data_IF_049244040887
#
_entry.id   IF_049244040887
#
_cell.length_a   1.000
_cell.length_b   1.000
_cell.length_c   1.000
_cell.angle_alpha   90.00
_cell.angle_beta   90.00
_cell.angle_gamma   90.00
#
_symmetry.space_group_name_H-M   'P 1'
#
loop_
_entity.id
_entity.type
_entity.pdbx_description
1 polymer ?
#
# COMPACT_ATOMS: atom_id res chain seq x y z
N UNK A 1 44.36 13.10 -0.68
CA UNK A 1 42.93 12.82 -0.05
C UNK A 1 43.34 11.20 -0.04
N UNK A 2 43.01 10.01 1.07
CA UNK A 2 43.06 8.70 1.59
C UNK A 2 42.15 7.91 1.01
N UNK A 3 42.70 7.17 0.78
CA UNK A 3 42.47 5.15 0.23
C UNK A 3 41.05 5.25 0.96
N UNK A 4 40.93 5.65 2.20
CA UNK A 4 39.84 5.28 3.11
C UNK A 4 38.19 5.73 2.65
N UNK A 5 38.53 6.74 2.28
CA UNK A 5 37.06 7.24 1.97
C UNK A 5 36.75 6.88 0.50
N UNK A 6 36.82 6.15 -0.37
CA UNK A 6 37.04 5.38 -1.84
C UNK A 6 36.56 4.31 -1.08
N UNK A 7 36.89 3.31 0.18
CA UNK A 7 36.40 2.08 0.60
C UNK A 7 34.93 2.47 1.03
N UNK A 8 35.06 3.42 2.11
CA UNK A 8 33.36 3.45 2.68
C UNK A 8 32.66 4.16 1.44
N UNK A 9 32.46 4.66 0.64
CA UNK A 9 31.99 5.37 -0.57
C UNK A 9 31.46 3.52 -1.34
N UNK A 10 32.10 2.95 -1.59
CA UNK A 10 31.95 1.71 -2.40
C UNK A 10 31.24 0.50 -1.22
N UNK A 11 31.48 0.09 -0.21
CA UNK A 11 30.45 -0.50 0.68
C UNK A 11 29.16 0.19 0.87
N UNK A 12 28.63 1.43 0.77
CA UNK A 12 27.50 2.02 1.12
C UNK A 12 26.54 1.85 -0.40
N UNK A 13 27.39 1.80 -1.47
CA UNK A 13 26.73 1.29 -2.77
C UNK A 13 26.12 -0.18 -3.22
N UNK A 14 27.02 -0.95 -2.15
CA UNK A 14 26.89 -2.76 -2.43
C UNK A 14 25.78 -3.05 -1.59
N UNK A 15 25.32 -2.43 -0.87
CA UNK A 15 24.59 -2.99 0.33
C UNK A 15 23.13 -2.95 0.52
N UNK A 16 22.36 -2.13 -0.51
CA UNK A 16 20.80 -1.86 -0.75
C UNK A 16 20.50 -2.70 -1.94
N UNK A 17 20.16 -4.18 -1.79
CA UNK A 17 20.14 -4.80 -2.47
C UNK A 17 17.96 -4.76 -3.03
N UNK A 18 17.56 -3.76 -2.84
CA UNK A 18 16.09 -3.38 -2.94
C UNK A 18 16.25 -3.00 -4.18
N UNK A 19 17.43 -2.11 -4.81
CA UNK A 19 16.71 -0.88 -6.09
C UNK A 19 17.16 -1.78 -7.37
N UNK A 20 17.58 -2.92 -7.49
CA UNK A 20 18.29 -3.52 -8.76
C UNK A 20 17.16 -4.96 -9.09
N UNK A 21 16.63 -5.16 -8.32
CA UNK A 21 15.55 -5.90 -9.28
C UNK A 21 14.55 -5.34 -10.46
N UNK A 22 14.91 -5.82 -11.73
CA UNK A 22 13.90 -5.56 -12.57
C UNK A 22 12.71 -6.51 -12.44
N UNK A 23 12.05 -4.96 -12.79
CA UNK A 23 10.48 -5.43 -12.52
C UNK A 23 9.50 -5.82 -13.34
N UNK A 24 9.65 -7.50 -12.83
CA UNK A 24 8.72 -8.41 -13.73
C UNK A 24 7.38 -7.80 -14.36
N UNK A 25 6.88 -8.60 -15.87
CA UNK A 25 5.88 -7.81 -15.96
C UNK A 25 4.87 -7.81 -15.10
N UNK A 26 4.16 -8.75 -14.14
CA UNK A 26 3.46 -8.98 -13.21
C UNK A 26 3.77 -7.94 -12.28
N UNK A 27 5.05 -7.40 -11.58
CA UNK A 27 4.68 -6.69 -10.40
C UNK A 27 5.03 -4.74 -11.76
N UNK A 28 5.12 -5.23 -12.59
CA UNK A 28 4.30 -3.53 -13.25
C UNK A 28 3.01 -3.46 -13.20
N UNK A 29 1.96 -4.35 -13.44
CA UNK A 29 0.54 -4.92 -13.76
C UNK A 29 0.04 -4.32 -12.03
N UNK A 30 0.74 -5.38 -11.51
CA UNK A 30 0.15 -4.89 -9.81
C UNK A 30 0.40 -3.91 -9.12
N UNK A 31 1.76 -2.29 -9.84
CA UNK A 31 2.14 -1.77 -9.21
C UNK A 31 0.57 -0.71 -10.09
N UNK A 32 0.54 -1.27 -11.33
CA UNK A 32 -0.73 0.06 -12.02
C UNK A 32 -1.47 -0.23 -11.47
N UNK A 33 -2.56 -1.28 -11.08
CA UNK A 33 -3.77 -1.54 -10.09
C UNK A 33 -3.79 -1.13 -8.94
N UNK A 34 -2.64 -0.94 -7.98
CA UNK A 34 -2.55 -0.41 -6.59
C UNK A 34 -2.77 1.12 -7.02
N UNK A 35 -2.04 1.67 -8.01
CA UNK A 35 -2.29 3.00 -8.27
C UNK A 35 -3.96 3.07 -8.03
N UNK A 36 -4.79 2.71 -9.01
CA UNK A 36 -6.01 3.09 -9.37
C UNK A 36 -6.93 2.69 -8.37
N UNK A 37 -6.41 0.87 -7.91
CA UNK A 37 -7.52 0.63 -6.78
C UNK A 37 -6.89 1.29 -5.25
N UNK A 38 -5.88 1.96 -5.01
CA UNK A 38 -5.83 3.09 -3.63
C UNK A 38 -5.78 3.98 -3.72
N UNK A 39 -7.10 4.82 -4.50
CA UNK A 39 -7.65 5.87 -4.70
C UNK A 39 -9.28 5.73 -4.24
N UNK A 40 -9.67 6.65 -3.31
CA UNK A 40 -10.68 6.72 -2.98
C UNK A 40 -11.92 6.66 -4.11
N UNK A 41 -11.60 7.48 -5.00
CA UNK A 41 -12.70 7.50 -6.36
C UNK A 41 -13.22 6.22 -6.72
N UNK A 42 -12.26 5.30 -6.57
CA UNK A 42 -12.35 4.13 -7.65
C UNK A 42 -13.48 3.09 -6.37
N UNK A 43 -13.20 3.45 -4.85
CA UNK A 43 -13.76 2.86 -4.18
C UNK A 43 -15.57 3.22 -3.81
N UNK A 44 -15.65 4.46 -4.59
CA UNK A 44 -17.18 5.02 -4.39
C UNK A 44 -17.53 5.08 -5.61
N UNK A 45 -16.92 4.99 -6.65
CA UNK A 45 -17.19 4.04 -8.00
C UNK A 45 -17.32 3.06 -7.73
N UNK A 46 -16.57 1.91 -7.58
CA UNK A 46 -17.13 0.09 -7.07
C UNK A 46 -18.84 0.48 -6.32
N UNK A 47 -19.21 1.14 -5.14
CA UNK A 47 -19.72 0.86 -4.25
C UNK A 47 -20.88 1.79 -4.94
N UNK A 48 -20.83 2.81 -5.83
CA UNK A 48 -22.14 3.04 -6.82
C UNK A 48 -22.58 1.95 -7.64
N UNK A 49 -21.57 1.27 -8.41
CA UNK A 49 -21.88 -0.06 -9.20
C UNK A 49 -22.61 -0.89 -8.82
N UNK A 50 -21.84 -1.24 -7.47
CA UNK A 50 -22.58 -2.67 -6.71
C UNK A 50 -24.39 -2.23 -6.11
N UNK A 51 -24.25 -0.62 -5.77
CA UNK A 51 -25.28 -0.24 -5.84
C UNK A 51 -26.53 -0.54 -6.32
N UNK A 52 -25.74 0.36 -7.93
CA UNK A 52 -26.68 -0.18 -9.07
C UNK A 52 -27.22 -1.68 -9.69
N UNK A 53 -26.58 -2.17 -9.50
CA UNK A 53 -26.17 -3.39 -9.91
C UNK A 53 -27.36 -4.35 -8.86
N UNK A 54 -27.55 -4.22 -7.42
CA UNK A 54 -28.32 -4.33 -6.70
C UNK A 54 -29.88 -3.70 -6.87
N UNK A 55 -29.96 -2.82 -7.04
CA UNK A 55 -31.22 -1.96 -7.40
C UNK A 55 -31.86 -2.64 -8.27
N UNK A 56 -30.73 -3.09 -9.65
CA UNK A 56 -31.14 -3.38 -11.32
C UNK A 56 -31.84 -4.92 -10.82
N UNK A 57 -30.87 -5.57 -10.14
CA UNK A 57 -31.51 -6.99 -9.91
C UNK A 57 -32.91 -7.52 -9.04
N UNK A 58 -32.75 -6.49 -7.59
CA UNK A 58 -33.74 -5.93 -7.22
C UNK A 58 -35.40 -5.80 -7.76
N UNK A 59 -34.98 -4.67 -8.87
CA UNK A 59 -36.02 -4.24 -10.01
C UNK A 59 -36.52 -5.71 -10.88
N UNK A 60 -35.63 -6.09 -11.09
CA UNK A 60 -36.05 -7.52 -12.17
C UNK A 60 -36.72 -8.27 -11.64
N UNK A 61 -36.08 -8.94 -10.11
CA UNK A 61 -36.57 -9.72 -9.32
C UNK A 61 -38.20 -9.46 -9.23
N UNK A 62 -38.40 -8.13 -8.79
CA UNK A 62 -40.08 -7.56 -8.55
C UNK A 62 -40.87 -7.48 -9.73
N UNK A 63 -40.31 -7.63 -10.92
CA UNK A 63 -40.88 -7.80 -12.36
C UNK A 63 -40.89 -9.06 -12.34
N UNK A 64 -40.10 -9.93 -12.46
CA UNK A 64 -40.16 -11.22 -13.31
C UNK A 64 -41.44 -12.00 -12.38
N UNK A 65 -41.34 -11.74 -10.77
CA UNK A 65 -41.77 -12.87 -10.17
C UNK A 65 -43.02 -11.77 -9.76
N UNK A 66 -44.04 -11.83 -10.71
CA UNK A 66 -45.65 -11.50 -10.69
C UNK A 66 -46.46 -11.63 -8.84
N UNK A 67 -45.80 -11.07 -7.50
CA UNK A 67 -46.52 -11.15 -7.16
C UNK A 67 -46.67 -12.07 -5.80
N UNK A 68 -45.75 -13.06 -5.93
CA UNK A 68 -45.94 -13.93 -4.92
C UNK A 68 -44.06 -14.22 -4.28
N UNK A 69 -43.76 -14.73 -2.84
CA UNK A 69 -42.65 -14.64 -2.67
C UNK A 69 -41.27 -13.62 -2.91
N UNK A 70 -41.30 -12.77 -2.13
CA UNK A 70 -39.87 -12.22 -1.81
C UNK A 70 -38.43 -13.02 -1.46
N UNK A 71 -37.76 -13.42 -2.46
CA UNK A 71 -36.67 -14.51 -2.63
C UNK A 71 -36.83 -15.98 -2.06
N UNK A 72 -37.50 -16.78 -3.51
CA UNK A 72 -37.46 -17.81 -2.76
C UNK A 72 -35.95 -18.92 -3.37
N UNK A 73 -35.36 -19.80 -3.29
CA UNK A 73 -34.51 -20.76 -3.25
C UNK A 73 -33.99 -20.98 -4.79
N UNK A 74 -32.59 -20.44 -4.75
CA UNK A 74 -31.62 -20.38 -4.22
C UNK A 74 -31.60 -18.62 -3.89
N UNK A 75 -31.66 -18.07 -2.98
CA UNK A 75 -31.53 -16.76 -2.40
C UNK A 75 -30.29 -15.88 -3.38
N UNK A 76 -30.97 -14.99 -4.38
CA UNK A 76 -29.95 -14.75 -5.33
C UNK A 76 -29.13 -13.32 -5.00
N UNK A 77 -30.45 -12.50 -4.26
CA UNK A 77 -30.53 -11.34 -3.34
C UNK A 77 -29.13 -11.42 -2.72
N UNK A 78 -29.43 -12.38 -1.91
CA UNK A 78 -28.39 -12.70 -0.80
C UNK A 78 -27.17 -12.97 -1.16
N UNK A 79 -27.02 -14.00 -1.84
CA UNK A 79 -25.65 -14.59 -2.70
C UNK A 79 -25.28 -13.62 -2.97
N UNK A 80 -26.02 -12.31 -4.04
CA UNK A 80 -24.83 -11.49 -4.77
C UNK A 80 -24.52 -10.44 -3.45
N UNK A 81 -25.42 -9.87 -2.54
CA UNK A 81 -24.97 -9.26 -1.01
C UNK A 81 -23.47 -9.84 -0.98
N UNK A 82 -23.26 -10.80 -0.21
CA UNK A 82 -22.05 -11.65 0.40
C UNK A 82 -21.11 -11.17 -0.70
N UNK A 83 -21.31 -11.79 -2.02
CA UNK A 83 -20.34 -12.07 -3.09
C UNK A 83 -19.62 -10.28 -3.15
N UNK A 84 -20.43 -9.52 -3.39
CA UNK A 84 -20.15 -7.76 -2.88
C UNK A 84 -19.36 -7.36 -2.05
N UNK A 85 -19.92 -8.02 -0.69
CA UNK A 85 -19.36 -7.97 0.52
C UNK A 85 -17.83 -8.81 0.91
N UNK A 86 -17.86 -9.70 -0.14
CA UNK A 86 -16.34 -10.28 0.13
C UNK A 86 -15.59 -9.52 -1.25
N UNK A 87 -15.98 -9.40 -2.35
CA UNK A 87 -15.41 -8.18 -3.19
C UNK A 87 -14.80 -6.71 -2.70
N UNK A 88 -15.31 -6.51 -2.22
CA UNK A 88 -15.10 -4.81 -1.32
C UNK A 88 -14.18 -5.27 -0.59
N UNK A 89 -13.86 -6.30 0.46
CA UNK A 89 -12.59 -6.72 0.89
C UNK A 89 -11.19 -5.95 0.59
N UNK A 90 -10.98 -6.51 -0.64
CA UNK A 90 -8.98 -6.73 -1.52
C UNK A 90 -9.80 -5.21 -1.57
N UNK A 91 -10.08 -3.91 -2.32
CA UNK A 91 -9.56 -2.68 -2.15
C UNK A 91 -9.23 -2.00 -0.58
N UNK A 92 -10.21 -2.15 0.28
CA UNK A 92 -10.17 -1.53 1.34
C UNK A 92 -9.31 -2.16 2.26
N UNK A 93 -8.25 -3.24 2.06
CA UNK A 93 -7.47 -4.08 2.63
C UNK A 93 -5.98 -3.35 2.07
N UNK A 94 -6.55 -3.23 0.52
CA UNK A 94 -4.92 -2.59 -0.24
C UNK A 94 -5.18 -1.23 0.30
N UNK A 95 -5.95 -0.24 0.09
CA UNK A 95 -5.93 1.16 0.95
C UNK A 95 -5.61 1.27 2.44
N UNK A 96 -5.75 0.46 2.76
CA UNK A 96 -5.17 0.19 4.63
C UNK A 96 -4.13 0.06 4.31
N UNK A 97 -3.18 -0.89 3.88
CA UNK A 97 -2.23 -1.29 3.33
C UNK A 97 -1.18 0.14 3.04
N UNK A 98 -1.38 0.65 2.26
CA UNK A 98 -1.15 1.81 1.12
C UNK A 98 -1.25 2.97 2.55
N UNK A 99 -1.92 3.36 3.00
CA UNK A 99 -1.81 3.70 4.51
C UNK A 99 -0.92 3.88 5.32
N UNK A 100 -0.69 2.56 5.71
CA UNK A 100 0.25 2.09 6.35
C UNK A 100 1.62 2.41 5.77
N UNK A 101 2.16 1.93 4.75
CA UNK A 101 3.29 2.12 3.96
C UNK A 101 3.60 3.39 3.81
N UNK A 102 2.97 4.50 3.72
CA UNK A 102 3.01 5.93 3.60
C UNK A 102 3.59 6.08 5.13
N UNK A 103 3.06 5.95 6.10
CA UNK A 103 3.49 6.38 7.56
C UNK A 103 4.63 5.75 7.92
N UNK A 104 4.72 4.49 7.42
CA UNK A 104 6.26 3.62 7.78
C UNK A 104 7.32 4.38 6.90
N UNK A 105 7.08 4.79 5.71
CA UNK A 105 7.84 5.49 4.85
C UNK A 105 7.99 6.98 5.33
N UNK A 106 7.46 7.30 6.13
CA UNK A 106 7.47 9.04 7.15
C UNK A 106 8.50 8.71 8.05
N UNK A 107 8.40 7.46 8.65
CA UNK A 107 9.17 6.94 9.83
C UNK A 107 10.43 6.49 9.25
N UNK A 108 10.73 5.93 8.22
CA UNK A 108 12.03 5.42 8.03
C UNK A 108 12.69 6.89 8.11
N UNK A 109 12.22 7.31 6.90
CA UNK A 109 12.56 8.93 6.30
C UNK A 109 13.22 9.72 8.20
N UNK A 110 12.46 9.67 8.71
CA UNK A 110 12.49 10.14 10.31
C UNK A 110 13.99 9.96 10.78
N UNK A 111 13.61 8.25 11.19
CA UNK A 111 14.70 7.71 11.50
C UNK A 111 15.71 7.69 11.10
N UNK A 112 15.93 8.20 9.64
CA UNK A 112 17.18 8.58 9.15
C UNK A 112 18.38 9.37 9.27
N UNK A 113 17.40 10.87 9.30
CA UNK A 113 17.65 11.99 10.09
C UNK A 113 18.32 11.68 10.91
N UNK A 114 17.56 11.27 12.49
CA UNK A 114 17.71 11.13 13.68
C UNK A 114 19.58 10.56 13.21
N UNK A 115 19.32 9.47 12.82
CA UNK A 115 20.43 8.76 12.86
C UNK A 115 21.70 9.25 11.99
N UNK A 116 21.47 10.46 11.22
CA UNK A 116 22.73 11.17 10.30
C UNK A 116 23.43 12.06 11.31
N UNK A 117 21.99 12.91 12.12
CA UNK A 117 22.42 14.05 13.54
C UNK A 117 23.64 13.05 14.47
N UNK A 118 22.85 12.01 14.94
CA UNK A 118 23.96 11.27 16.22
C UNK A 118 25.51 10.97 15.37
N UNK A 119 25.15 10.65 14.01
CA UNK A 119 26.07 10.05 13.64
C UNK A 119 27.24 11.44 13.82
N UNK A 120 26.94 12.73 13.06
CA UNK A 120 27.66 13.95 13.33
C UNK A 120 27.85 13.65 14.67
N UNK A 121 27.04 14.16 15.58
CA UNK A 121 27.55 14.23 16.83
C UNK A 121 28.15 13.37 17.52
N UNK A 122 28.58 12.13 17.34
CA UNK A 122 29.81 11.34 17.48
C UNK A 122 30.96 11.72 17.06
N UNK A 123 30.95 11.72 15.97
CA UNK A 123 32.27 12.09 15.10
C UNK A 123 32.61 13.35 15.83
N UNK A 124 32.43 14.63 16.15
CA UNK A 124 32.93 15.91 16.50
C UNK A 124 32.94 15.07 18.51
N UNK A 125 32.48 14.37 19.12
CA UNK A 125 32.94 13.94 20.47
C UNK A 125 34.14 13.39 20.04
N UNK A 126 34.50 12.39 18.82
CA UNK A 126 35.31 11.35 18.82
C UNK A 126 36.29 12.71 17.94
N UNK A 127 36.50 13.56 17.45
CA UNK A 127 37.30 14.92 17.58
C UNK A 127 37.88 15.65 18.17
N UNK A 128 36.77 16.26 19.24
CA UNK A 128 37.42 16.49 21.02
C UNK A 128 38.31 15.86 21.35
N UNK A 129 37.77 14.24 21.70
CA UNK A 129 38.80 13.20 22.63
C UNK A 129 40.30 13.29 22.10
N UNK A 130 40.49 12.92 20.63
CA UNK A 130 41.34 12.76 19.93
C UNK A 130 42.36 14.13 19.82
N UNK A 131 42.01 15.50 20.06
CA UNK A 131 42.13 16.88 20.43
C UNK A 131 42.99 16.74 21.75
N UNK A 132 42.09 16.30 22.90
CA UNK A 132 42.50 16.22 24.72
C UNK A 132 43.80 15.12 24.47
N UNK A 133 43.93 14.11 23.89
CA UNK A 133 45.29 13.62 23.72
C UNK A 133 46.43 13.66 23.75
N UNK A 134 46.31 15.13 22.39
CA UNK A 134 47.24 15.77 22.56
C UNK A 134 48.08 16.81 23.34
#
# INVERSE_FOLDING_TARGET
>A
MKKGDIRIKKVVKEVHPIFRAQKTFGQRAADALTKSAGSWTFIILFLVFIGIWIVTNGIFVLKYINGNMVDPYPFILLNLALSCLAAIQAPIILMSQNRGAQKDRLRAEYDFQVNKKAEKEIREIKNLLLRRRK
#
